data_IF_790519560682
#
_entry.id   IF_790519560682
#
_cell.length_a   1.000
_cell.length_b   1.000
_cell.length_c   1.000
_cell.angle_alpha   90.00
_cell.angle_beta   90.00
_cell.angle_gamma   90.00
#
_symmetry.space_group_name_H-M   'P 1'
#
loop_
_entity.id
_entity.type
_entity.pdbx_description
1 polymer ?
#
# COMPACT_ATOMS: atom_id res chain seq x y z
N UNK A 1 4.58 -7.05 28.25
CA UNK A 1 3.82 -5.74 27.75
C UNK A 1 4.65 -5.49 25.69
N UNK A 2 4.06 -6.98 25.00
CA UNK A 2 4.05 -6.95 23.67
C UNK A 2 2.93 -6.13 23.04
N UNK A 3 4.03 -4.62 22.84
CA UNK A 3 3.26 -3.98 21.57
C UNK A 3 2.40 -4.52 20.81
N UNK A 4 1.36 -4.67 20.58
CA UNK A 4 0.92 -5.19 19.00
C UNK A 4 1.28 -3.70 18.35
N UNK A 5 2.50 -4.04 17.68
CA UNK A 5 3.17 -3.42 16.81
C UNK A 5 2.21 -4.08 15.24
N UNK A 6 1.52 -3.51 15.33
CA UNK A 6 0.87 -3.65 13.51
C UNK A 6 1.99 -3.84 12.86
N UNK A 7 1.74 -4.72 12.16
CA UNK A 7 3.07 -5.52 11.17
C UNK A 7 2.23 -4.60 9.58
N UNK A 8 2.54 -3.78 9.25
CA UNK A 8 2.11 -3.31 7.84
C UNK A 8 3.51 -3.29 6.70
N UNK A 9 3.06 -3.12 5.45
CA UNK A 9 4.65 -3.39 4.75
C UNK A 9 4.96 -1.81 4.83
N UNK A 10 6.54 -2.29 5.12
CA UNK A 10 7.21 -1.13 4.78
C UNK A 10 8.32 -0.87 3.51
N UNK A 11 8.16 -2.13 2.79
CA UNK A 11 9.45 -2.37 2.07
C UNK A 11 9.65 -0.65 1.04
N UNK A 12 8.10 -0.78 0.25
CA UNK A 12 8.26 0.62 -0.27
C UNK A 12 8.70 2.18 0.08
N UNK A 13 7.86 2.38 1.26
CA UNK A 13 8.47 3.26 1.78
C UNK A 13 9.85 3.43 2.42
N UNK A 14 10.79 2.58 2.38
CA UNK A 14 11.85 2.32 2.80
C UNK A 14 12.87 2.48 1.51
N UNK A 15 12.06 2.30 0.43
CA UNK A 15 13.04 2.71 -0.88
C UNK A 15 12.69 4.00 -1.47
N UNK A 16 11.35 4.69 -0.64
CA UNK A 16 11.83 6.26 -1.44
C UNK A 16 13.02 6.70 -0.37
N UNK A 17 13.08 8.36 -1.46
CA UNK A 17 13.70 8.85 -0.95
C UNK A 17 13.41 9.86 0.20
N UNK A 18 14.74 10.45 0.87
CA UNK A 18 13.80 10.79 2.34
C UNK A 18 12.68 11.37 2.58
N UNK A 19 12.73 12.56 1.31
CA UNK A 19 11.84 14.00 1.52
C UNK A 19 10.46 13.30 1.20
N UNK A 20 10.28 11.80 0.08
CA UNK A 20 9.07 11.16 -0.42
C UNK A 20 8.63 10.51 0.66
N UNK A 21 9.34 9.43 1.83
CA UNK A 21 9.45 9.07 2.65
C UNK A 21 8.49 9.91 3.56
N UNK A 22 8.98 10.86 4.17
CA UNK A 22 8.17 12.03 5.10
C UNK A 22 6.77 12.15 4.08
N UNK A 23 6.80 12.59 3.13
CA UNK A 23 5.31 13.00 2.59
C UNK A 23 4.73 11.77 2.43
N UNK A 24 5.28 10.46 2.49
CA UNK A 24 4.52 8.97 2.78
C UNK A 24 3.89 8.81 4.23
N UNK A 25 4.73 9.26 5.15
CA UNK A 25 4.42 8.70 5.96
C UNK A 25 3.54 9.77 6.90
N UNK A 26 3.81 11.14 6.26
CA UNK A 26 2.51 11.75 6.16
C UNK A 26 0.47 11.31 6.12
N UNK A 27 0.70 10.99 4.41
CA UNK A 27 -0.03 10.61 4.04
C UNK A 27 -0.85 9.27 4.60
N UNK A 28 0.28 8.49 5.13
CA UNK A 28 -0.29 7.25 5.77
C UNK A 28 -0.87 7.71 7.17
N UNK A 29 -0.52 8.90 7.88
CA UNK A 29 -1.03 9.09 9.14
C UNK A 29 -2.13 9.85 8.83
N UNK A 30 -2.67 10.67 7.84
CA UNK A 30 -3.44 11.83 7.97
C UNK A 30 -4.72 11.69 7.37
N UNK A 31 -4.56 10.92 6.12
CA UNK A 31 -5.59 10.67 5.08
C UNK A 31 -6.39 8.92 5.58
N UNK A 32 -7.70 9.17 5.00
CA UNK A 32 -8.26 7.64 5.24
C UNK A 32 -7.87 6.38 3.89
N UNK A 33 -7.78 5.31 3.88
CA UNK A 33 -7.48 4.74 2.60
C UNK A 33 -8.68 5.07 1.24
N UNK A 34 -9.97 5.59 1.37
CA UNK A 34 -10.46 5.95 0.70
C UNK A 34 -10.20 7.36 -0.15
N UNK A 35 -9.39 8.39 0.48
CA UNK A 35 -9.08 9.30 -0.17
C UNK A 35 -7.82 9.27 -0.36
N UNK A 36 -6.76 8.58 -0.12
CA UNK A 36 -5.81 8.00 -0.94
C UNK A 36 -6.07 7.10 -2.26
N UNK A 37 -7.02 6.05 -2.65
CA UNK A 37 -7.62 5.71 -3.73
C UNK A 37 -8.03 6.85 -4.81
N UNK A 38 -8.66 7.40 -4.37
CA UNK A 38 -9.42 8.92 -5.13
C UNK A 38 -7.94 9.42 -5.54
N UNK A 39 -6.62 9.95 -4.96
CA UNK A 39 -6.06 10.42 -5.35
C UNK A 39 -5.22 9.22 -6.17
N UNK A 40 -4.72 8.07 -5.76
CA UNK A 40 -4.57 6.99 -7.20
C UNK A 40 -4.72 7.15 -7.92
N UNK A 41 -6.17 7.21 -8.46
CA UNK A 41 -7.05 7.25 -9.73
C UNK A 41 -7.00 8.45 -10.31
N UNK A 42 -6.85 9.99 -9.90
CA UNK A 42 -6.47 11.07 -10.53
C UNK A 42 -5.44 11.33 -11.54
N UNK A 43 -4.66 10.06 -11.54
CA UNK A 43 -3.70 10.36 -12.09
C UNK A 43 -2.55 11.64 -12.31
N UNK A 44 -3.11 12.58 -11.22
CA UNK A 44 -2.35 13.74 -10.97
C UNK A 44 -1.31 13.67 -10.09
N UNK A 45 -0.31 14.44 -10.09
CA UNK A 45 0.40 14.87 -8.76
C UNK A 45 -0.48 16.10 -7.83
N UNK A 46 -0.31 15.83 -6.98
CA UNK A 46 -0.47 16.87 -5.47
C UNK A 46 0.69 17.65 -5.42
N UNK A 47 0.50 18.65 -6.05
CA UNK A 47 1.66 19.95 -6.45
C UNK A 47 1.92 20.47 -4.77
N UNK A 48 0.48 20.71 -4.05
CA UNK A 48 0.58 20.90 -2.18
C UNK A 48 1.49 20.31 -1.87
N UNK A 49 0.87 18.89 -1.55
CA UNK A 49 1.82 17.90 -0.92
C UNK A 49 3.23 17.73 -1.31
N UNK A 50 3.32 17.74 -2.67
CA UNK A 50 4.96 17.72 -2.98
C UNK A 50 5.60 18.90 -2.99
N UNK A 51 5.07 20.11 -3.19
CA UNK A 51 5.98 21.12 -2.72
C UNK A 51 6.20 21.42 -0.74
N UNK A 52 5.49 20.97 -0.31
CA UNK A 52 5.29 20.88 1.37
C UNK A 52 6.73 20.17 1.46
N UNK A 53 6.48 18.85 1.17
CA UNK A 53 7.54 17.93 1.57
C UNK A 53 9.40 18.53 0.82
N UNK A 54 8.93 19.00 -0.20
CA UNK A 54 9.94 19.05 -1.41
C UNK A 54 10.84 17.97 -2.49
N UNK A 55 9.05 16.84 -2.73
CA UNK A 55 9.56 16.05 -3.30
C UNK A 55 9.43 16.28 -4.37
N UNK A 56 9.57 15.13 -5.86
CA UNK A 56 9.25 15.74 -6.98
C UNK A 56 7.96 15.08 -7.78
N UNK A 57 7.60 15.45 -8.69
CA UNK A 57 6.46 15.13 -9.23
C UNK A 57 6.74 13.59 -9.94
N UNK A 58 7.75 13.46 -10.08
CA UNK A 58 8.13 11.99 -10.48
C UNK A 58 8.31 10.51 -9.63
N UNK A 59 7.94 11.11 -8.14
CA UNK A 59 8.26 10.53 -7.08
C UNK A 59 6.91 10.01 -6.92
N UNK A 60 5.49 10.74 -7.26
CA UNK A 60 4.72 10.97 -6.57
C UNK A 60 3.63 9.54 -6.28
N UNK A 61 3.81 8.82 -7.33
CA UNK A 61 3.10 7.55 -7.48
C UNK A 61 3.78 6.91 -6.72
N UNK A 62 5.17 6.53 -6.69
CA UNK A 62 5.98 6.21 -5.79
C UNK A 62 5.36 6.49 -4.38
N UNK A 63 5.01 7.49 -4.17
CA UNK A 63 4.72 7.93 -2.42
C UNK A 63 3.34 7.10 -2.05
N UNK A 64 2.37 7.54 -3.38
CA UNK A 64 0.67 7.14 -2.99
C UNK A 64 0.83 5.34 -2.76
N UNK A 65 1.51 4.64 -3.77
CA UNK A 65 1.67 3.54 -4.16
C UNK A 65 2.85 2.82 -2.87
N UNK A 66 3.20 3.42 -1.77
CA UNK A 66 3.74 3.10 -0.64
C UNK A 66 2.90 3.05 0.49
N UNK A 67 2.25 4.13 0.22
CA UNK A 67 1.26 4.61 1.39
C UNK A 67 0.26 3.48 1.55
N UNK A 68 0.10 3.02 0.26
CA UNK A 68 -1.17 2.84 0.17
C UNK A 68 -0.92 0.83 0.59
N UNK A 69 -0.18 0.94 -0.08
CA UNK A 69 0.00 -0.67 0.53
C UNK A 69 0.40 -0.54 2.27
N UNK A 70 1.12 0.09 2.53
CA UNK A 70 1.12 0.31 3.83
C UNK A 70 -0.26 0.57 4.71
N UNK A 71 -0.81 0.65 4.01
CA UNK A 71 -2.40 1.26 5.04
C UNK A 71 -3.33 0.32 4.62
N UNK A 72 -3.48 -0.35 3.26
CA UNK A 72 -3.78 -1.47 3.38
C UNK A 72 -3.67 -2.73 3.98
N UNK A 73 -2.08 -3.27 3.85
CA UNK A 73 -1.83 -3.90 4.91
C UNK A 73 -1.73 -3.93 6.26
N UNK A 74 -2.21 -2.38 6.88
CA UNK A 74 -2.53 -2.61 7.91
C UNK A 74 -3.69 -2.53 8.61
N UNK A 75 -4.65 -3.31 7.75
CA UNK A 75 -5.65 -3.72 8.18
C UNK A 75 -6.04 -5.07 8.20
N UNK A 76 -6.38 -5.35 10.03
CA UNK A 76 -6.69 -7.02 10.24
C UNK A 76 -7.42 -7.25 9.46
N UNK A 77 -8.02 -8.57 9.53
CA UNK A 77 -8.83 -9.08 8.88
C UNK A 77 -10.15 -9.06 9.99
N UNK A 78 -10.78 -8.61 8.80
CA UNK A 78 -12.58 -8.01 9.77
C UNK A 78 -13.62 -9.10 9.07
N UNK A 79 -13.80 -10.09 9.96
CA UNK A 79 -14.71 -10.93 9.92
C UNK A 79 -16.02 -10.63 8.78
N UNK A 80 -16.22 -9.12 9.06
CA UNK A 80 -17.78 -8.77 8.69
C UNK A 80 -16.81 -8.24 7.29
N UNK A 81 -15.84 -8.35 6.58
CA UNK A 81 -15.81 -8.00 5.63
C UNK A 81 -16.56 -8.97 4.31
N UNK A 82 -17.41 -8.01 3.27
CA UNK A 82 -17.57 -9.39 2.32
C UNK A 82 -16.44 -9.82 1.46
N UNK A 83 -16.30 -10.66 0.44
CA UNK A 83 -16.17 -11.29 -0.53
C UNK A 83 -15.44 -9.75 -1.63
N UNK A 84 -15.94 -9.09 -1.93
CA UNK A 84 -16.08 -8.37 -2.65
C UNK A 84 -15.07 -7.67 -2.41
N UNK A 85 -15.38 -7.21 -1.13
CA UNK A 85 -14.75 -5.91 -0.14
C UNK A 85 -12.82 -6.33 0.25
N UNK A 86 -13.13 -7.98 0.57
CA UNK A 86 -11.62 -8.73 0.12
C UNK A 86 -11.25 -8.75 -1.02
N UNK A 87 -11.53 -8.40 -1.91
CA UNK A 87 -10.83 -8.66 -3.39
C UNK A 87 -10.54 -7.79 -3.65
N UNK A 88 -11.38 -6.72 -3.40
CA UNK A 88 -11.00 -4.98 -4.01
C UNK A 88 -9.67 -5.15 -2.81
N UNK A 89 -9.41 -4.96 -2.06
CA UNK A 89 -8.73 -4.81 -0.89
C UNK A 89 -7.50 -5.29 -1.24
N UNK A 90 -7.56 -6.69 -1.79
CA UNK A 90 -6.72 -7.67 -2.09
C UNK A 90 -6.19 -7.23 -3.57
N UNK A 91 -7.03 -6.62 -4.41
CA UNK A 91 -6.71 -5.60 -5.90
C UNK A 91 -5.81 -4.54 -5.90
N UNK A 92 -5.78 -3.85 -4.99
CA UNK A 92 -5.42 -2.84 -4.45
C UNK A 92 -4.07 -3.38 -3.80
N UNK A 93 -3.66 -4.00 -2.97
CA UNK A 93 -2.27 -3.86 -2.46
C UNK A 93 -1.66 -4.56 -3.27
N UNK A 94 -1.67 -5.57 -4.18
CA UNK A 94 -1.86 -6.39 -5.34
C UNK A 94 -0.64 -5.16 -6.15
N UNK A 95 -1.37 -4.33 -6.75
CA UNK A 95 -1.43 -3.21 -7.37
C UNK A 95 -0.84 -2.37 -7.39
N UNK A 96 -0.58 -1.95 -6.11
CA UNK A 96 0.73 -0.82 -5.25
C UNK A 96 2.11 -1.63 -5.46
N UNK A 97 2.10 -2.84 -5.07
CA UNK A 97 3.18 -3.59 -4.97
C UNK A 97 3.73 -3.97 -6.29
N UNK A 98 3.48 -3.09 -6.95
CA UNK A 98 3.42 -3.55 -9.00
C UNK A 98 3.23 -5.19 -9.18
N UNK A 99 1.87 -5.54 -8.97
CA UNK A 99 2.05 -7.44 -9.12
C UNK A 99 0.34 -6.96 -9.47
N UNK A 100 -0.40 -6.85 -10.21
CA UNK A 100 -1.75 -5.54 -10.58
C UNK A 100 -2.37 -7.67 -10.95
N UNK A 101 -3.24 -8.04 -10.53
CA UNK A 101 -4.17 -9.49 -10.51
C UNK A 101 -4.91 -9.85 -12.22
N UNK A 102 -4.64 -8.04 -13.09
CA UNK A 102 -4.97 -8.02 -14.29
C UNK A 102 -3.67 -8.69 -15.28
N UNK A 103 -2.44 -8.86 -14.66
CA UNK A 103 -1.22 -9.28 -15.37
C UNK A 103 -0.72 -10.81 -14.86
N UNK A 104 -0.44 -10.65 -12.92
CA UNK A 104 -0.38 -12.04 -12.08
C UNK A 104 -1.76 -12.84 -11.42
N UNK A 105 -1.83 -13.73 -11.48
CA UNK A 105 -2.97 -14.82 -10.71
C UNK A 105 -2.24 -14.22 -9.00
N UNK A 106 -3.07 -14.94 -8.41
CA UNK A 106 -3.18 -14.67 -6.93
C UNK A 106 -1.78 -15.95 -6.36
N UNK A 107 -1.85 -16.67 -6.87
CA UNK A 107 -0.70 -17.82 -6.29
C UNK A 107 0.30 -17.14 -6.80
N UNK A 108 1.06 -16.93 -7.97
CA UNK A 108 1.86 -16.13 -8.44
C UNK A 108 2.74 -14.76 -7.21
N UNK A 109 1.60 -13.85 -7.46
CA UNK A 109 1.56 -13.22 -6.40
C UNK A 109 2.45 -13.37 -5.00
N UNK A 110 1.27 -14.54 -4.53
CA UNK A 110 2.00 -14.59 -2.97
C UNK A 110 3.36 -15.86 -3.55
N UNK A 111 4.22 -16.18 -3.94
CA UNK A 111 5.50 -16.30 -4.54
C UNK A 111 6.50 -15.39 -4.77
N UNK A 112 6.16 -14.54 -5.38
CA UNK A 112 6.99 -13.22 -5.41
C UNK A 112 7.15 -12.12 -4.39
N UNK A 113 5.99 -12.15 -3.64
CA UNK A 113 5.86 -11.53 -2.00
C UNK A 113 7.24 -12.06 -1.30
N UNK A 114 7.07 -13.48 -0.88
CA UNK A 114 7.63 -13.89 0.16
C UNK A 114 9.16 -13.38 0.42
N UNK A 115 9.65 -12.88 -0.56
CA UNK A 115 11.09 -12.51 -0.48
C UNK A 115 11.01 -10.92 -0.33
N UNK A 116 10.11 -10.18 -1.76
CA UNK A 116 10.33 -8.60 -1.35
C UNK A 116 9.14 -7.79 -0.50
N UNK A 117 7.84 -8.64 -0.04
CA UNK A 117 7.14 -8.02 0.47
C UNK A 117 6.58 -8.92 1.84
N UNK A 118 7.48 -9.25 2.63
CA UNK A 118 7.11 -10.34 3.47
C UNK A 118 6.09 -9.74 4.68
N UNK A 119 5.54 -8.69 5.04
CA UNK A 119 4.09 -8.38 5.30
C UNK A 119 3.04 -8.61 4.08
N UNK A 120 3.19 -8.37 3.19
CA UNK A 120 2.13 -8.22 1.87
C UNK A 120 1.73 -9.89 1.92
N UNK A 121 2.89 -10.48 1.73
CA UNK A 121 2.88 -11.98 1.84
C UNK A 121 1.93 -12.46 2.50
N UNK A 122 2.53 -12.77 4.04
CA UNK A 122 1.85 -13.54 5.08
C UNK A 122 -0.13 -12.95 5.35
N UNK A 123 -0.02 -11.59 4.67
CA UNK A 123 -1.52 -10.48 4.82
C UNK A 123 -2.45 -11.50 3.73
N UNK A 124 -1.54 -11.73 2.36
CA UNK A 124 -2.11 -12.43 1.41
C UNK A 124 -2.76 -13.99 1.28
N UNK A 125 -1.76 -14.60 2.63
CA UNK A 125 -1.78 -16.09 2.65
C UNK A 125 -2.98 -16.23 3.62
N UNK A 126 -3.95 -14.84 4.20
CA UNK A 126 -4.93 -15.03 5.19
C UNK A 126 -5.98 -15.07 4.32
N UNK A 127 -6.07 -14.07 3.42
CA UNK A 127 -7.65 -14.42 2.42
C UNK A 127 -7.20 -15.57 1.40
N UNK A 128 -6.07 -16.20 0.92
CA UNK A 128 -6.25 -17.32 0.49
C UNK A 128 -6.56 -18.38 0.54
N UNK A 129 -6.94 -18.88 2.07
CA UNK A 129 -7.49 -20.18 2.87
C UNK A 129 -8.81 -19.80 2.26
#
# INVERSE_FOLDING_TARGET
MQSLENKYEKTLLLQLSLKARDAAENLLNTLPLAELLVLWQQHSPDEQILQKYNASNEEWYAILNATILAKVTYFLINPNFTKAEILYLVTIATASAGYPLTKYSLSEIIQLSQSEFPVLHEWLLTFSQ
#
